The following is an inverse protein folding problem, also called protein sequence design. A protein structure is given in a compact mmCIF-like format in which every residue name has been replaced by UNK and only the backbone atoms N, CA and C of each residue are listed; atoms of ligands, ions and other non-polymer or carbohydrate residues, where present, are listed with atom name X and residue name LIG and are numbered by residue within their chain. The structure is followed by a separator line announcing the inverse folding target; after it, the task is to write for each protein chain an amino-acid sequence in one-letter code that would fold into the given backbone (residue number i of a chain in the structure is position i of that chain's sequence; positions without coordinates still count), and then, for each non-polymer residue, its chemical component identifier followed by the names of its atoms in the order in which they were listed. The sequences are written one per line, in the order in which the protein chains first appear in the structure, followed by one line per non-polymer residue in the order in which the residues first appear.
data_IF_489875254191
#
_entry.id   IF_489875254191
#
_cell.length_a   1.000
_cell.length_b   1.000
_cell.length_c   1.000
_cell.angle_alpha   90.00
_cell.angle_beta   90.00
_cell.angle_gamma   90.00
#
_symmetry.space_group_name_H-M   'P 1'
#
loop_
_entity.id
_entity.type
_entity.pdbx_description
1 polymer ?
#
# COMPACT_ATOMS: atom_id res chain seq x y z
N UNK A 1 -22.89 -16.24 -13.66
CA UNK A 1 -22.05 -15.20 -14.65
C UNK A 1 -22.76 -13.78 -14.22
N UNK A 2 -21.25 -13.34 -13.82
CA UNK A 2 -21.65 -11.22 -13.40
C UNK A 2 -22.40 -10.82 -14.31
N UNK A 3 -23.44 -10.52 -14.09
CA UNK A 3 -24.56 -9.27 -14.93
C UNK A 3 -23.36 -8.25 -15.04
N UNK A 4 -23.32 -7.75 -16.33
CA UNK A 4 -22.27 -7.10 -17.18
C UNK A 4 -23.02 -5.58 -17.09
N UNK A 5 -24.52 -5.29 -17.14
CA UNK A 5 -25.08 -4.11 -16.98
C UNK A 5 -25.11 -3.49 -15.54
N UNK A 6 -25.29 -4.83 -13.92
CA UNK A 6 -24.99 -4.68 -12.75
C UNK A 6 -23.66 -3.73 -12.45
N UNK A 7 -22.46 -4.76 -13.35
CA UNK A 7 -21.48 -3.95 -12.87
C UNK A 7 -21.36 -2.67 -13.30
N UNK A 8 -21.46 -2.09 -14.71
CA UNK A 8 -21.29 -1.04 -15.22
C UNK A 8 -22.20 0.05 -14.70
N UNK A 9 -23.55 -0.02 -14.33
CA UNK A 9 -24.20 1.12 -12.85
C UNK A 9 -23.78 1.16 -12.03
N UNK A 10 -23.00 -0.42 -11.28
CA UNK A 10 -22.15 0.36 -10.14
C UNK A 10 -21.10 1.28 -10.17
N UNK A 11 -20.50 0.97 -10.95
CA UNK A 11 -19.10 2.08 -11.69
C UNK A 11 -19.92 3.32 -11.67
N UNK A 12 -21.20 3.32 -12.79
CA UNK A 12 -21.12 4.67 -13.08
C UNK A 12 -21.95 5.64 -12.18
N UNK A 13 -22.54 4.63 -11.41
CA UNK A 13 -23.68 5.20 -10.00
C UNK A 13 -22.57 5.67 -8.44
N UNK A 14 -20.97 5.15 -8.05
CA UNK A 14 -20.12 5.29 -7.83
C UNK A 14 -19.67 6.68 -8.04
N UNK A 15 -19.27 6.51 -9.58
CA UNK A 15 -18.88 8.02 -9.71
C UNK A 15 -19.46 8.85 -9.68
N UNK A 16 -20.87 8.69 -9.86
CA UNK A 16 -21.93 10.09 -10.36
C UNK A 16 -21.96 10.69 -8.47
N UNK A 17 -22.06 9.67 -7.80
CA UNK A 17 -22.26 10.30 -6.34
C UNK A 17 -21.29 10.73 -5.57
N UNK A 18 -19.64 10.56 -6.14
CA UNK A 18 -18.77 10.81 -5.58
C UNK A 18 -17.89 11.81 -6.27
N UNK A 19 -17.56 11.38 -7.74
CA UNK A 19 -16.83 12.21 -8.63
C UNK A 19 -16.25 13.78 -8.16
N UNK A 20 -17.54 14.56 -7.77
CA UNK A 20 -17.38 15.63 -7.76
C UNK A 20 -17.30 16.07 -5.86
N UNK A 21 -17.00 14.94 -5.23
CA UNK A 21 -16.94 15.80 -3.46
C UNK A 21 -15.58 16.30 -3.19
N UNK A 22 -16.00 17.46 -2.55
CA UNK A 22 -14.93 18.45 -1.99
C UNK A 22 -14.63 17.95 -0.72
N UNK A 23 -12.97 18.28 -0.16
CA UNK A 23 -12.20 17.92 0.40
C UNK A 23 -11.21 17.34 0.73
N UNK A 24 -10.06 17.35 1.71
CA UNK A 24 -9.25 16.54 0.66
C UNK A 24 -8.11 17.71 0.63
N UNK A 25 -6.86 17.21 0.62
CA UNK A 25 -5.66 18.15 0.06
C UNK A 25 -4.67 17.47 -1.22
N UNK A 26 -4.11 17.48 -2.40
CA UNK A 26 -3.13 16.40 -2.85
C UNK A 26 -2.02 16.99 -1.97
N UNK A 27 -1.15 15.89 -2.03
CA UNK A 27 0.04 15.72 -1.47
C UNK A 27 0.89 16.60 -2.00
N UNK A 28 1.47 17.53 -0.94
CA UNK A 28 2.20 18.96 -1.47
C UNK A 28 3.98 18.49 -1.68
N UNK A 29 4.62 17.47 -0.87
CA UNK A 29 5.95 17.14 -0.45
C UNK A 29 6.62 17.07 -1.66
N UNK A 30 5.85 17.35 -3.04
CA UNK A 30 6.72 16.71 -4.19
C UNK A 30 6.32 17.76 -5.10
N UNK A 31 6.89 18.54 -5.87
CA UNK A 31 5.77 19.39 -6.99
C UNK A 31 5.24 18.34 -8.01
N UNK A 32 5.45 17.04 -8.35
CA UNK A 32 4.50 16.26 -9.40
C UNK A 32 3.20 16.35 -8.80
N UNK A 33 3.67 15.80 -7.59
CA UNK A 33 1.68 15.52 -6.79
C UNK A 33 1.10 16.62 -6.42
N UNK A 34 1.81 18.32 -5.92
CA UNK A 34 1.24 18.68 -5.52
C UNK A 34 0.53 19.44 -6.90
N UNK A 35 0.49 19.05 -8.23
CA UNK A 35 0.43 19.83 -9.49
C UNK A 35 -0.73 18.94 -9.85
N UNK A 36 -1.19 17.77 -9.60
CA UNK A 36 -1.90 17.08 -10.47
C UNK A 36 -3.33 17.69 -9.70
N UNK A 37 -4.18 17.62 -11.19
CA UNK A 37 -5.54 18.40 -11.08
C UNK A 37 -6.63 17.97 -10.00
N UNK A 38 -6.88 18.20 -9.61
CA UNK A 38 -7.92 17.57 -7.98
C UNK A 38 -9.08 17.77 -7.99
N UNK A 39 -9.61 17.95 -9.24
CA UNK A 39 -10.87 17.41 -10.09
C UNK A 39 -11.12 16.04 -10.43
N UNK A 40 -9.77 15.48 -10.85
CA UNK A 40 -9.27 13.89 -11.56
C UNK A 40 -10.36 13.15 -11.00
N UNK A 41 -10.77 12.19 -11.63
CA UNK A 41 -11.46 11.29 -10.46
C UNK A 41 -12.04 10.09 -11.35
N UNK A 42 -11.44 8.57 -11.03
CA UNK A 42 -11.96 8.00 -11.47
C UNK A 42 -12.46 6.32 -10.68
N UNK A 43 -13.19 5.30 -11.21
CA UNK A 43 -13.40 3.79 -10.87
C UNK A 43 -13.23 3.49 -11.77
N UNK A 44 -13.16 2.22 -11.68
CA UNK A 44 -12.82 1.08 -12.40
C UNK A 44 -12.90 -0.44 -11.72
N UNK A 45 -13.64 -1.43 -12.35
CA UNK A 45 -13.84 -2.86 -12.08
C UNK A 45 -13.06 -3.33 -13.47
N UNK A 46 -11.97 -4.85 -13.20
CA UNK A 46 -11.77 -5.34 -14.07
C UNK A 46 -11.74 -6.85 -13.18
N UNK A 47 -12.85 -7.63 -14.21
CA UNK A 47 -12.77 -9.02 -13.35
C UNK A 47 -11.89 -10.20 -14.00
N UNK A 48 -12.19 -11.37 -13.44
CA UNK A 48 -11.09 -12.57 -13.35
C UNK A 48 -11.26 -13.34 -15.35
N UNK A 49 -12.33 -12.74 -15.96
CA UNK A 49 -12.68 -13.11 -17.13
C UNK A 49 -12.02 -11.54 -17.73
N UNK A 50 -10.95 -10.60 -17.11
CA UNK A 50 -10.95 -9.44 -18.67
C UNK A 50 -11.41 -8.30 -18.93
N UNK A 51 -12.76 -8.42 -18.44
CA UNK A 51 -13.94 -7.52 -18.62
C UNK A 51 -13.43 -6.31 -18.15
N UNK A 52 -13.76 -5.04 -18.41
CA UNK A 52 -13.81 -3.52 -17.92
C UNK A 52 -14.56 -2.87 -17.97
N UNK A 53 -14.97 -2.22 -16.62
CA UNK A 53 -15.76 -1.05 -16.62
C UNK A 53 -15.37 -0.44 -16.01
N UNK A 54 -15.56 0.74 -16.69
CA UNK A 54 -15.00 2.10 -15.56
C UNK A 54 -16.09 3.50 -16.03
N UNK A 55 -15.68 4.89 -15.11
CA UNK A 55 -16.17 5.94 -15.78
C UNK A 55 -14.84 6.95 -15.25
N UNK A 56 -15.34 8.00 -15.35
CA UNK A 56 -14.34 8.90 -15.68
C UNK A 56 -12.89 9.05 -16.03
N UNK A 57 -12.18 10.02 -15.30
CA UNK A 57 -10.91 9.94 -16.27
C UNK A 57 -9.77 8.76 -16.01
N UNK A 58 -10.47 7.59 -16.61
CA UNK A 58 -9.80 6.06 -16.15
C UNK A 58 -8.50 6.03 -17.16
N UNK A 59 -8.14 6.21 -17.97
CA UNK A 59 -7.11 6.35 -18.68
C UNK A 59 -5.85 7.69 -18.13
N UNK A 60 -5.55 8.37 -16.75
CA UNK A 60 -5.36 9.08 -16.54
C UNK A 60 -4.11 8.55 -16.01
N UNK A 61 -2.94 8.54 -15.88
CA UNK A 61 -1.62 8.10 -15.41
C UNK A 61 -1.21 8.75 -14.46
N UNK A 62 -1.17 8.01 -13.03
CA UNK A 62 -0.63 8.80 -11.95
C UNK A 62 0.47 8.21 -10.79
N UNK A 63 1.04 8.87 -10.10
CA UNK A 63 2.20 7.72 -9.22
C UNK A 63 1.51 6.91 -8.35
N UNK A 64 2.39 5.61 -8.58
CA UNK A 64 1.57 4.00 -8.08
C UNK A 64 1.53 4.43 -6.12
N UNK A 65 3.01 5.22 -5.69
CA UNK A 65 3.39 5.47 -4.37
C UNK A 65 3.37 4.51 -3.32
N UNK A 66 2.68 4.21 -2.41
CA UNK A 66 2.43 2.88 -1.53
C UNK A 66 2.17 1.78 -2.26
N UNK A 67 1.37 1.81 -2.88
CA UNK A 67 0.52 0.63 -3.68
C UNK A 67 1.59 -0.07 -4.17
N UNK A 68 2.63 0.29 -4.76
CA UNK A 68 3.84 -0.40 -5.14
C UNK A 68 4.39 -1.47 -4.13
N UNK A 69 4.40 -1.35 -2.81
CA UNK A 69 4.62 -2.96 -1.70
C UNK A 69 3.92 -4.04 -2.32
N UNK A 70 2.69 -3.54 -2.88
CA UNK A 70 2.17 -4.89 -2.92
C UNK A 70 2.48 -5.91 -4.04
N UNK A 71 3.04 -5.07 -5.08
CA UNK A 71 3.80 -5.97 -6.23
C UNK A 71 5.33 -6.54 -5.29
N UNK A 72 6.01 -5.67 -4.70
CA UNK A 72 7.12 -6.06 -4.36
C UNK A 72 7.08 -6.77 -3.34
N UNK A 73 6.09 -6.72 -2.18
CA UNK A 73 5.59 -7.92 -1.68
C UNK A 73 5.30 -9.84 -2.59
N UNK A 74 4.95 -9.51 -3.50
CA UNK A 74 3.84 -10.15 -4.59
C UNK A 74 5.72 -11.59 -4.89
N UNK A 75 6.53 -10.25 -5.38
CA UNK A 75 7.58 -10.45 -6.17
C UNK A 75 8.86 -11.27 -5.09
N UNK A 76 8.83 -10.68 -3.77
CA UNK A 76 9.47 -11.63 -2.72
C UNK A 76 8.85 -12.66 -2.16
N UNK A 77 7.93 -13.41 -2.32
CA UNK A 77 6.92 -13.57 -1.99
C UNK A 77 7.26 -14.98 -3.06
N UNK A 78 7.01 -15.00 -4.00
CA UNK A 78 7.86 -15.75 -5.02
C UNK A 78 9.26 -16.07 -5.17
N UNK A 79 10.18 -15.29 -4.65
CA UNK A 79 11.81 -15.15 -4.44
C UNK A 79 12.18 -16.47 -3.57
N UNK A 80 11.77 -15.64 -2.22
CA UNK A 80 12.08 -16.45 -1.41
C UNK A 80 10.97 -17.29 -0.53
N UNK A 81 9.79 -17.69 -0.62
CA UNK A 81 8.97 -18.08 -0.08
C UNK A 81 8.08 -17.08 1.18
N UNK A 82 6.54 -17.85 1.30
CA UNK A 82 6.03 -17.06 2.64
C UNK A 82 6.95 -17.51 4.11
N UNK A 83 7.19 -18.07 4.64
CA UNK A 83 8.16 -18.77 5.76
C UNK A 83 9.15 -17.62 6.01
N UNK A 84 10.53 -17.35 4.89
CA UNK A 84 11.18 -16.21 5.31
C UNK A 84 10.54 -14.89 5.27
N UNK A 85 9.40 -14.49 4.33
CA UNK A 85 8.88 -13.23 4.30
C UNK A 85 8.32 -12.99 5.67
N UNK A 86 7.18 -13.90 6.35
CA UNK A 86 6.86 -13.76 7.68
C UNK A 86 8.10 -13.71 8.22
N UNK A 87 9.21 -14.68 8.65
CA UNK A 87 10.22 -14.55 9.66
C UNK A 87 10.92 -13.16 9.95
N UNK A 88 10.98 -12.32 8.70
CA UNK A 88 12.00 -11.03 8.79
C UNK A 88 11.13 -9.86 8.11
N UNK A 89 9.79 -10.15 7.56
CA UNK A 89 9.30 -8.78 7.79
C UNK A 89 7.90 -8.57 8.50
N UNK A 90 7.44 -9.90 8.77
CA UNK A 90 6.19 -10.57 9.20
C UNK A 90 4.83 -9.88 8.78
N UNK A 91 3.55 -10.61 9.17
CA UNK A 91 2.34 -10.59 8.38
C UNK A 91 1.55 -9.63 9.41
N UNK A 92 1.69 -9.10 10.19
CA UNK A 92 0.32 -8.41 11.11
C UNK A 92 0.45 -7.40 10.90
N UNK A 93 -0.80 -6.40 11.11
CA UNK A 93 -1.07 -5.07 11.31
C UNK A 93 -0.24 -4.16 12.67
N UNK A 94 0.00 -2.91 12.22
CA UNK A 94 0.80 -2.41 13.11
C UNK A 94 0.24 -1.46 14.16
N UNK A 95 -1.25 -1.43 13.91
CA UNK A 95 -2.40 -0.88 14.59
C UNK A 95 -1.61 1.37 15.24
N UNK A 96 -0.64 1.48 14.33
CA UNK A 96 0.04 2.42 14.12
C UNK A 96 0.32 3.35 12.59
N UNK A 97 0.10 4.79 12.48
CA UNK A 97 0.68 5.23 11.16
C UNK A 97 1.80 4.50 10.39
N UNK A 98 1.86 5.01 8.82
CA UNK A 98 2.34 4.23 8.21
C UNK A 98 4.24 3.76 8.44
N UNK A 99 4.45 5.41 8.76
CA UNK A 99 5.65 5.70 8.77
C UNK A 99 6.16 5.92 10.59
N UNK A 100 5.93 5.40 11.15
CA UNK A 100 5.98 4.99 12.66
C UNK A 100 7.68 4.31 12.73
N UNK A 101 8.46 4.88 13.44
CA UNK A 101 9.73 4.29 13.85
C UNK A 101 9.94 4.03 14.45
N UNK A 102 8.78 3.74 15.83
CA UNK A 102 8.84 3.31 17.20
C UNK A 102 8.85 1.74 17.03
N UNK A 103 7.61 1.10 15.72
CA UNK A 103 7.63 -0.42 15.41
C UNK A 103 8.89 -0.93 15.34
N UNK A 104 10.33 -0.03 15.00
CA UNK A 104 11.87 -0.93 14.54
C UNK A 104 12.05 -0.88 16.15
N UNK A 105 11.95 -0.43 17.23
CA UNK A 105 12.34 -0.50 18.13
C UNK A 105 11.70 -1.93 19.01
N UNK A 106 10.18 -1.96 19.24
CA UNK A 106 9.56 -2.98 19.12
C UNK A 106 9.60 -4.56 19.11
N UNK A 107 9.58 -4.22 17.63
CA UNK A 107 9.51 -5.46 17.36
C UNK A 107 10.79 -6.29 17.78
N UNK A 108 11.86 -5.69 17.37
CA UNK A 108 13.19 -6.16 17.65
C UNK A 108 13.48 -6.73 19.01
N UNK A 109 12.66 -5.99 19.77
CA UNK A 109 12.45 -6.34 21.34
C UNK A 109 12.06 -8.37 21.54
N UNK A 110 10.67 -8.00 20.84
CA UNK A 110 10.18 -8.91 20.64
C UNK A 110 11.13 -10.43 20.08
N UNK A 111 11.16 -9.98 18.88
CA UNK A 111 12.18 -11.20 18.19
C UNK A 111 13.72 -11.71 18.69
N UNK A 112 13.88 -10.56 19.47
CA UNK A 112 14.97 -11.06 20.44
C UNK A 112 14.70 -12.11 21.79
N UNK A 113 13.23 -12.02 22.11
CA UNK A 113 13.27 -12.84 23.15
C UNK A 113 12.22 -13.95 22.75
N UNK A 114 11.90 -14.18 21.11
CA UNK A 114 11.57 -15.59 20.78
C UNK A 114 12.89 -16.64 20.37
N UNK A 115 13.95 -16.31 19.73
CA UNK A 115 14.98 -16.74 19.76
C UNK A 115 15.86 -17.17 19.96
N UNK A 116 15.62 -16.79 21.63
CA UNK A 116 16.97 -17.41 22.84
C UNK A 116 18.04 -16.68 22.51
N UNK A 117 18.38 -15.53 21.41
CA UNK A 117 20.10 -15.41 20.80
C UNK A 117 19.75 -13.71 22.15
N UNK A 118 20.06 -13.71 23.23
CA UNK A 118 20.45 -12.50 24.06
C UNK A 118 21.90 -12.19 22.97
N UNK A 119 21.85 -11.42 22.12
CA UNK A 119 22.76 -10.81 21.65
C UNK A 119 23.42 -9.74 22.81
N UNK A 120 24.12 -9.71 24.10
CA UNK A 120 25.00 -8.87 24.70
C UNK A 120 26.54 -8.52 24.26
N UNK A 121 26.40 -8.00 22.76
CA UNK A 121 27.54 -7.48 22.48
C UNK A 121 27.45 -6.29 20.80
N UNK A 122 27.14 -5.43 21.41
CA UNK A 122 27.48 -4.22 21.26
C UNK A 122 27.57 -2.62 22.51
N UNK A 123 28.20 -2.76 23.26
CA UNK A 123 28.35 -1.85 24.01
C UNK A 123 30.07 -1.44 23.70
N UNK A 124 30.07 -0.47 22.98
CA UNK A 124 31.31 0.64 23.28
C UNK A 124 32.02 0.48 23.01
N UNK A 125 33.07 0.56 22.23
CA UNK A 125 34.33 0.48 21.80
C UNK A 125 35.14 1.46 20.72
N UNK A 126 34.85 2.45 20.83
CA UNK A 126 35.88 3.34 19.75
C UNK A 126 37.59 3.58 20.21
N UNK A 127 38.45 2.98 19.45
CA UNK A 127 39.39 3.60 19.10
C UNK A 127 39.92 4.80 18.55
N UNK A 128 40.27 6.31 19.37
CA UNK A 128 41.32 6.78 19.08
C UNK A 128 40.74 7.69 17.89
#
# INVERSE_FOLDING_TARGET
MLDANKLQQAVDQAYTQFHSLNGGQNADYIPFLANVPGQLAAVAIVTCDGKVYSAGDSDYRFALESISKVCTLALALEDVGPQAVQDKIGADPTGLPFNLSYRLRVAWRQTAFATGKCWRHCRTTSPD
#
